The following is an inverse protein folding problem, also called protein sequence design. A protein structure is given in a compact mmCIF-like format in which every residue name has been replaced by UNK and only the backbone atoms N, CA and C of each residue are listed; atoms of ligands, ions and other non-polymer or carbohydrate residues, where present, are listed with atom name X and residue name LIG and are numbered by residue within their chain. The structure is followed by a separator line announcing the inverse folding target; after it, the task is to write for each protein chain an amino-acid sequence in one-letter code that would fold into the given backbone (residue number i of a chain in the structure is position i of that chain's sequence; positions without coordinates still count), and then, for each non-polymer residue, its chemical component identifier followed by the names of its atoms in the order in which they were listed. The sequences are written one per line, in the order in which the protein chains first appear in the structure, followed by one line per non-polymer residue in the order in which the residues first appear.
data_IF_973950860279
#
_entry.id   IF_973950860279
#
_cell.length_a   1.000
_cell.length_b   1.000
_cell.length_c   1.000
_cell.angle_alpha   90.00
_cell.angle_beta   90.00
_cell.angle_gamma   90.00
#
_symmetry.space_group_name_H-M   'P 1'
#
loop_
_entity.id
_entity.type
_entity.pdbx_description
1 polymer ?
#
# COMPACT_ATOMS: atom_id res chain seq x y z
N UNK A 1 12.99 10.00 -33.10
CA UNK A 1 12.72 8.65 -32.43
C UNK A 1 13.55 8.17 -31.94
N UNK A 2 14.32 8.57 -30.31
CA UNK A 2 15.16 7.60 -29.41
C UNK A 2 14.26 6.54 -28.85
N UNK A 3 14.51 5.26 -29.48
CA UNK A 3 14.44 4.22 -29.00
C UNK A 3 14.06 4.27 -27.93
N UNK A 4 12.81 4.31 -26.51
CA UNK A 4 13.09 3.69 -25.57
C UNK A 4 13.83 1.87 -24.93
N UNK A 5 14.98 2.34 -24.86
CA UNK A 5 15.69 0.81 -25.21
C UNK A 5 15.76 0.79 -23.57
N UNK A 6 15.78 -0.69 -23.58
CA UNK A 6 15.14 -1.03 -21.95
C UNK A 6 16.44 -1.03 -21.43
N UNK A 7 16.75 -0.74 -20.31
CA UNK A 7 17.88 -0.24 -19.48
C UNK A 7 18.79 -2.16 -19.54
N UNK A 8 19.60 -2.28 -19.18
CA UNK A 8 20.78 -3.42 -19.25
C UNK A 8 20.38 -3.98 -17.68
N UNK A 9 20.01 -4.34 -17.40
CA UNK A 9 19.80 -5.46 -16.23
C UNK A 9 21.23 -5.81 -15.46
N UNK A 10 21.77 -6.17 -15.97
CA UNK A 10 23.62 -6.43 -15.43
C UNK A 10 23.86 -4.92 -15.15
N UNK A 11 23.94 -3.72 -15.72
CA UNK A 11 24.44 -2.08 -15.52
C UNK A 11 23.38 -1.61 -14.08
N UNK A 12 22.25 -2.10 -14.17
CA UNK A 12 21.57 -1.99 -13.33
C UNK A 12 21.67 -2.44 -12.04
N UNK A 13 22.07 -3.41 -11.55
CA UNK A 13 22.41 -4.18 -10.72
C UNK A 13 23.67 -3.57 -10.10
N UNK A 14 24.88 -3.12 -11.21
CA UNK A 14 26.15 -2.80 -10.95
C UNK A 14 26.30 -1.98 -10.22
N UNK A 15 25.20 -0.90 -11.03
CA UNK A 15 24.81 0.06 -10.09
C UNK A 15 24.15 0.54 -9.24
N UNK A 16 23.34 -0.41 -8.81
CA UNK A 16 23.26 -0.42 -7.21
C UNK A 16 24.13 -0.83 -6.00
N UNK A 17 24.72 -1.72 -6.77
CA UNK A 17 26.00 -2.48 -5.86
C UNK A 17 26.88 -1.03 -5.46
N UNK A 18 27.07 -0.30 -6.34
CA UNK A 18 27.96 0.79 -6.29
C UNK A 18 27.63 1.81 -5.23
N UNK A 19 26.17 2.22 -5.59
CA UNK A 19 25.33 3.51 -5.14
C UNK A 19 24.92 2.69 -3.01
N UNK A 20 24.83 1.39 -3.02
CA UNK A 20 25.05 0.41 -1.83
C UNK A 20 26.58 0.67 -1.41
N UNK A 21 27.47 0.39 -1.88
CA UNK A 21 28.83 0.80 -1.05
C UNK A 21 29.32 2.28 -0.95
N UNK A 22 28.40 3.07 -1.52
CA UNK A 22 28.85 4.32 -1.29
C UNK A 22 28.12 4.87 0.00
N UNK A 23 27.00 4.02 0.37
CA UNK A 23 25.71 4.70 1.20
C UNK A 23 24.77 6.11 0.49
N UNK A 24 24.59 6.24 -0.91
CA UNK A 24 23.69 6.55 -1.50
C UNK A 24 22.66 6.23 -1.89
N UNK A 25 21.64 5.99 -0.84
CA UNK A 25 20.42 5.44 -0.47
C UNK A 25 19.81 6.14 -1.76
N UNK A 26 19.57 7.25 -1.83
CA UNK A 26 18.92 7.75 -2.99
C UNK A 26 18.91 7.34 -4.67
N UNK A 27 20.36 7.17 -5.13
CA UNK A 27 20.81 6.40 -6.41
C UNK A 27 20.40 5.40 -6.56
N UNK A 28 21.05 4.52 -5.43
CA UNK A 28 20.41 3.05 -5.03
C UNK A 28 19.10 2.92 -4.94
N UNK A 29 18.36 3.68 -4.69
CA UNK A 29 16.62 3.37 -4.77
C UNK A 29 15.94 3.54 -6.25
N UNK A 30 16.62 4.37 -6.71
CA UNK A 30 16.42 5.21 -8.05
C UNK A 30 16.90 3.63 -9.45
N UNK A 31 17.63 3.26 -8.97
CA UNK A 31 17.98 1.85 -9.64
C UNK A 31 17.33 0.60 -9.18
N UNK A 32 16.92 0.66 -7.72
CA UNK A 32 15.85 -0.37 -7.44
C UNK A 32 14.56 -0.41 -8.09
N UNK A 33 14.34 0.75 -7.94
CA UNK A 33 13.01 1.39 -9.32
C UNK A 33 13.03 0.98 -10.89
N UNK A 34 13.83 1.13 -10.78
CA UNK A 34 14.20 0.71 -12.56
C UNK A 34 14.41 -0.74 -12.60
N UNK A 35 14.98 -1.92 -12.17
CA UNK A 35 14.95 -2.66 -11.89
C UNK A 35 13.49 -3.39 -11.53
N UNK A 36 12.88 -3.13 -10.63
CA UNK A 36 11.76 -3.45 -10.32
C UNK A 36 10.70 -3.03 -11.50
N UNK A 37 10.74 -2.10 -11.96
CA UNK A 37 9.70 -1.16 -13.30
C UNK A 37 10.10 -2.74 -14.70
N UNK A 38 11.59 -2.54 -15.11
CA UNK A 38 11.68 -3.03 -16.17
C UNK A 38 11.79 -4.84 -15.84
N UNK A 39 12.06 -5.30 -14.85
CA UNK A 39 11.91 -6.78 -14.62
C UNK A 39 11.19 -7.17 -13.65
N UNK A 40 10.93 -6.67 -12.79
CA UNK A 40 10.00 -6.96 -11.84
C UNK A 40 10.53 -7.88 -10.52
N UNK A 41 11.46 -8.65 -10.95
CA UNK A 41 11.91 -9.66 -10.07
C UNK A 41 11.57 -9.96 -8.50
N UNK A 42 11.47 -10.82 -7.70
CA UNK A 42 10.98 -10.91 -6.54
C UNK A 42 12.23 -10.05 -5.68
N UNK A 43 13.19 -10.63 -5.45
CA UNK A 43 14.38 -9.89 -4.65
C UNK A 43 14.53 -8.27 -4.36
N UNK A 44 13.64 -7.89 -6.41
CA UNK A 44 14.25 -6.43 -6.70
C UNK A 44 12.84 -5.42 -5.63
N UNK A 45 11.71 -6.21 -5.49
CA UNK A 45 10.66 -5.33 -4.64
C UNK A 45 11.26 -6.01 -3.33
N UNK A 46 11.55 -7.06 -2.83
CA UNK A 46 12.33 -7.07 -1.45
C UNK A 46 13.20 -6.25 -0.61
N UNK A 47 14.10 -5.41 -1.97
CA UNK A 47 15.66 -4.67 -1.54
C UNK A 47 14.35 -3.30 -1.34
N UNK A 48 13.71 -2.79 -2.35
CA UNK A 48 12.94 -1.43 -2.48
C UNK A 48 12.06 -1.31 -1.47
N UNK A 49 11.33 -3.13 -0.91
CA UNK A 49 10.54 -2.62 0.49
C UNK A 49 11.40 -2.16 1.60
N UNK A 50 12.61 -2.79 1.62
CA UNK A 50 13.57 -2.70 2.48
C UNK A 50 13.75 -1.60 2.67
N UNK A 51 14.53 -0.71 2.13
CA UNK A 51 14.42 0.77 1.70
C UNK A 51 13.53 1.82 2.52
N UNK A 52 11.92 1.64 1.81
CA UNK A 52 11.11 1.79 1.85
C UNK A 52 10.31 1.63 3.36
N UNK A 53 10.71 0.70 3.87
CA UNK A 53 10.13 0.31 5.50
C UNK A 53 11.20 1.36 6.37
N UNK A 54 12.25 1.56 6.16
CA UNK A 54 13.63 1.88 6.98
C UNK A 54 13.76 3.52 6.89
N UNK A 55 12.52 3.54 6.09
CA UNK A 55 12.23 5.43 6.11
C UNK A 55 12.04 6.30 7.33
N UNK A 56 12.56 7.15 7.66
CA UNK A 56 11.96 7.60 9.18
C UNK A 56 10.66 8.80 9.15
N UNK A 57 10.00 8.70 9.81
CA UNK A 57 8.77 9.38 10.41
C UNK A 57 7.59 8.87 8.90
N UNK A 58 7.51 7.55 9.36
CA UNK A 58 6.16 6.95 8.33
C UNK A 58 5.21 7.13 9.23
N UNK A 59 4.06 7.56 9.12
CA UNK A 59 2.57 6.90 9.45
C UNK A 59 1.97 5.50 9.59
N UNK A 60 1.74 5.53 10.66
CA UNK A 60 0.49 3.75 10.63
C UNK A 60 -0.01 3.74 9.18
N UNK A 61 -0.69 5.07 8.74
CA UNK A 61 -1.00 4.54 6.92
C UNK A 61 -0.47 4.32 5.85
N UNK A 62 0.97 4.87 6.23
CA UNK A 62 2.33 4.48 5.16
C UNK A 62 2.47 3.67 5.25
N UNK A 63 2.84 3.13 6.68
CA UNK A 63 3.24 1.94 6.71
C UNK A 63 2.56 0.64 6.25
N UNK A 64 1.36 0.88 6.27
CA UNK A 64 -0.14 0.02 5.87
C UNK A 64 0.31 -0.14 4.38
N UNK A 65 0.31 0.84 3.96
CA UNK A 65 0.17 0.62 2.63
C UNK A 65 1.26 0.35 1.62
N UNK A 66 2.81 0.33 2.37
CA UNK A 66 3.62 -0.50 1.64
C UNK A 66 3.16 -2.43 2.28
N UNK A 67 2.63 -2.62 2.93
CA UNK A 67 2.06 -3.55 3.60
C UNK A 67 1.15 -4.40 2.70
N UNK A 68 -0.03 -3.34 2.13
CA UNK A 68 -0.52 -3.87 1.15
C UNK A 68 0.40 -4.21 0.21
N UNK A 69 1.14 -3.53 -0.64
CA UNK A 69 2.03 -3.77 -1.61
C UNK A 69 2.56 -4.96 -1.76
N UNK A 70 2.91 -5.12 -0.24
CA UNK A 70 4.19 -6.34 -0.30
C UNK A 70 3.45 -7.55 -0.27
N UNK A 71 2.22 -7.30 0.42
CA UNK A 71 1.03 -8.80 0.13
C UNK A 71 0.56 -9.04 -1.30
N UNK A 72 0.86 -7.72 -2.38
CA UNK A 72 0.10 -8.06 -3.52
C UNK A 72 1.08 -8.34 -4.52
N UNK A 73 2.68 -8.19 -4.45
CA UNK A 73 3.07 -8.91 -5.20
C UNK A 73 3.95 -9.99 -4.32
N UNK A 74 2.96 -10.51 -3.31
CA UNK A 74 4.00 -11.84 -2.65
C UNK A 74 5.03 -12.01 -1.65
N UNK A 75 5.80 -10.73 -1.37
CA UNK A 75 6.37 -10.52 -0.61
C UNK A 75 6.65 -10.56 0.75
N UNK A 76 5.43 -10.91 1.36
CA UNK A 76 4.68 -11.58 2.72
C UNK A 76 5.16 -12.93 2.56
N UNK A 77 6.30 -13.65 3.76
CA UNK A 77 7.08 -14.80 3.39
C UNK A 77 6.90 -15.87 4.62
N UNK A 78 6.73 -15.16 5.38
CA UNK A 78 6.94 -15.84 7.14
C UNK A 78 5.99 -15.72 7.87
N UNK A 79 5.67 -16.53 8.62
CA UNK A 79 4.57 -16.15 10.11
C UNK A 79 4.52 -14.68 10.62
N UNK A 80 5.87 -14.04 10.91
CA UNK A 80 6.42 -12.64 11.13
C UNK A 80 5.68 -11.92 10.65
N UNK A 81 5.71 -11.71 9.00
CA UNK A 81 5.46 -10.89 7.91
C UNK A 81 4.04 -10.64 7.94
N UNK A 82 3.23 -11.96 8.31
CA UNK A 82 1.62 -11.11 8.19
C UNK A 82 1.50 -10.82 9.94
N UNK A 83 1.43 -11.42 10.51
CA UNK A 83 1.25 -10.84 12.11
C UNK A 83 1.79 -9.24 11.99
N UNK A 84 2.98 -9.06 11.48
CA UNK A 84 3.01 -7.90 11.68
C UNK A 84 2.19 -7.06 11.08
N UNK A 85 1.82 -7.24 9.51
CA UNK A 85 1.13 -6.75 8.89
C UNK A 85 -0.31 -6.89 9.11
N UNK A 86 -0.76 -7.76 9.70
CA UNK A 86 -2.14 -7.51 10.41
C UNK A 86 -2.10 -6.48 11.37
N UNK A 87 -1.13 -6.48 12.21
CA UNK A 87 -1.15 -5.46 13.22
C UNK A 87 -1.26 -4.53 13.01
N UNK A 88 0.04 -3.96 11.86
CA UNK A 88 -0.40 -2.92 11.15
C UNK A 88 -1.60 -2.34 10.70
N UNK A 89 -2.17 -2.96 10.42
CA UNK A 89 -3.48 -2.80 9.39
C UNK A 89 -4.36 -2.45 10.64
N UNK A 90 -4.63 -2.99 11.56
CA UNK A 90 -5.30 -3.17 13.21
C UNK A 90 -4.83 -1.53 13.69
N UNK A 91 -3.64 -1.04 13.61
CA UNK A 91 -2.92 0.17 14.44
C UNK A 91 -3.46 1.31 13.33
N UNK A 92 -3.71 1.52 12.41
CA UNK A 92 -4.18 2.40 10.67
C UNK A 92 -5.99 2.25 11.08
N UNK A 93 -6.25 1.42 11.86
CA UNK A 93 -7.75 1.23 12.16
C UNK A 93 -8.47 0.87 10.24
N UNK A 94 -8.00 -0.28 9.98
CA UNK A 94 -8.22 -0.79 8.79
C UNK A 94 -8.83 -2.58 9.21
N UNK A 95 -9.61 -2.74 9.79
CA UNK A 95 -9.41 -4.48 10.30
C UNK A 95 -9.49 -5.90 8.92
N UNK A 96 -10.56 -4.96 8.22
CA UNK A 96 -10.77 -5.89 7.35
C UNK A 96 -9.44 -5.63 6.35
N UNK A 97 -8.39 -5.06 6.32
CA UNK A 97 -6.98 -5.42 5.93
C UNK A 97 -6.06 -5.83 6.57
N UNK A 98 -6.13 -6.41 7.58
CA UNK A 98 -5.58 -6.88 8.97
C UNK A 98 -6.55 -8.81 8.23
N UNK A 99 -7.72 -8.87 8.50
CA UNK A 99 -8.72 -10.24 7.90
C UNK A 99 -7.59 -10.85 6.93
N UNK A 100 -7.78 -9.84 5.38
CA UNK A 100 -6.79 -10.21 4.54
C UNK A 100 -5.99 -10.99 4.32
N UNK A 101 -4.73 -9.92 5.05
CA UNK A 101 -3.45 -10.22 5.57
C UNK A 101 -3.15 -11.59 6.21
N UNK A 102 -4.69 -11.94 7.28
CA UNK A 102 -3.99 -13.13 8.16
C UNK A 102 -4.76 -14.58 7.35
N UNK A 103 -6.10 -14.04 6.38
CA UNK A 103 -6.37 -14.88 5.95
C UNK A 103 -5.18 -15.62 4.43
N UNK A 104 -4.98 -14.68 4.22
CA UNK A 104 -3.73 -14.90 2.59
C UNK A 104 -2.28 -15.74 3.51
N UNK A 105 -2.25 -15.50 4.98
CA UNK A 105 -1.20 -16.44 5.78
C UNK A 105 -1.77 -17.81 5.74
N UNK A 106 -2.46 -17.79 6.00
CA UNK A 106 -3.12 -19.09 6.47
C UNK A 106 -3.35 -20.04 5.06
N UNK A 107 -3.48 -19.64 3.93
CA UNK A 107 -3.95 -20.06 2.78
C UNK A 107 -2.32 -20.13 2.33
N UNK A 108 -1.33 -19.57 2.93
CA UNK A 108 0.03 -19.83 2.49
C UNK A 108 0.94 -21.35 3.32
N UNK A 109 -0.25 -21.30 4.73
CA UNK A 109 0.26 -22.87 5.27
C UNK A 109 1.49 -21.99 6.09
N UNK A 110 1.78 -20.17 6.61
CA UNK A 110 2.54 -20.35 7.49
C UNK A 110 1.96 -19.65 8.92
N UNK A 111 0.72 -19.30 8.90
CA UNK A 111 -0.07 -19.16 9.84
C UNK A 111 -1.16 -20.53 10.11
N UNK A 112 -0.87 -20.43 11.27
CA UNK A 112 -1.93 -21.39 12.62
C UNK A 112 -2.64 -21.26 13.44
N UNK A 113 -3.72 -20.89 13.40
CA UNK A 113 -4.56 -20.49 14.70
C UNK A 113 -5.04 -21.22 15.46
N UNK A 114 -5.24 -22.34 14.83
CA UNK A 114 -5.29 -23.83 15.77
C UNK A 114 -4.38 -24.00 16.81
N UNK A 115 -3.06 -24.27 16.47
CA UNK A 115 -1.71 -24.53 17.18
C UNK A 115 -1.42 -23.49 18.09
N UNK A 116 -1.35 -22.33 17.06
CA UNK A 116 -0.65 -20.86 18.16
C UNK A 116 -1.59 -20.23 18.04
N UNK A 117 -2.02 -19.99 20.07
CA UNK A 117 -2.34 -19.17 20.65
C UNK A 117 -2.63 -17.54 20.73
N UNK A 118 -0.83 -17.19 20.01
CA UNK A 118 -0.82 -15.49 19.30
C UNK A 118 -1.51 -15.48 18.51
N UNK A 119 -1.50 -16.35 16.72
CA UNK A 119 -1.79 -15.91 16.16
C UNK A 119 -3.73 -15.97 16.54
N UNK A 120 -4.22 -17.46 16.93
CA UNK A 120 -5.71 -17.41 17.35
C UNK A 120 -6.28 -15.89 17.84
N UNK A 121 -5.86 -15.46 19.22
CA UNK A 121 -6.21 -13.98 19.80
C UNK A 121 -6.02 -12.96 18.73
N UNK A 122 -4.89 -12.96 17.90
CA UNK A 122 -4.78 -11.82 16.91
C UNK A 122 -6.00 -12.18 15.49
N UNK A 123 -6.29 -13.69 15.13
CA UNK A 123 -7.42 -13.49 13.96
C UNK A 123 -9.06 -13.40 15.42
N UNK A 124 -8.95 -13.69 16.37
CA UNK A 124 -10.29 -13.07 17.19
C UNK A 124 -10.22 -12.26 17.14
N UNK A 125 -9.45 -11.12 17.55
CA UNK A 125 -9.38 -9.66 17.80
C UNK A 125 -9.75 -8.74 16.26
N UNK A 126 -9.42 -9.22 15.07
CA UNK A 126 -9.46 -8.49 14.13
C UNK A 126 -11.11 -9.18 13.65
N UNK A 127 -11.64 -10.43 13.33
CA UNK A 127 -12.95 -10.85 13.30
C UNK A 127 -13.99 -9.71 14.21
N UNK A 128 -13.38 -9.37 15.55
CA UNK A 128 -14.14 -8.68 16.55
C UNK A 128 -14.24 -7.16 15.74
N UNK A 129 -13.31 -6.91 15.51
CA UNK A 129 -13.33 -5.36 14.92
C UNK A 129 -14.02 -5.51 13.32
N UNK A 130 -13.64 -6.53 12.76
CA UNK A 130 -14.31 -6.39 11.35
C UNK A 130 -16.00 -6.56 11.23
N UNK A 131 -16.40 -7.81 12.63
CA UNK A 131 -17.88 -7.19 12.76
C UNK A 131 -18.42 -6.04 13.31
N UNK A 132 -17.44 -5.35 14.09
CA UNK A 132 -18.07 -4.24 14.54
C UNK A 132 -17.73 -2.58 13.54
N UNK A 133 -17.02 -2.96 12.11
CA UNK A 133 -16.70 -2.07 11.20
C UNK A 133 -17.75 -1.57 10.55
N UNK A 134 -19.37 -2.36 10.13
CA UNK A 134 -20.41 -1.68 10.29
C UNK A 134 -21.31 0.07 10.24
N UNK A 135 -20.95 -0.76 11.75
CA UNK A 135 -21.89 0.31 12.43
C UNK A 135 -20.78 1.63 12.47
N UNK A 136 -19.32 1.96 12.29
CA UNK A 136 -18.30 2.98 11.55
C UNK A 136 -18.43 3.29 10.02
N UNK A 137 -18.85 2.52 9.89
CA UNK A 137 -18.93 2.96 8.04
C UNK A 137 -20.24 3.58 7.93
N UNK A 138 -21.68 3.28 8.65
CA UNK A 138 -22.52 4.43 8.71
C UNK A 138 -22.93 5.62 9.39
N UNK A 139 -21.27 5.64 10.56
CA UNK A 139 -21.06 6.99 10.96
C UNK A 139 -20.22 7.73 10.13
N UNK A 140 -19.57 7.25 9.54
CA UNK A 140 -18.40 8.01 8.80
C UNK A 140 -19.43 8.43 7.20
N UNK A 141 -20.38 7.27 7.15
CA UNK A 141 -21.03 7.89 5.58
C UNK A 141 -22.47 9.21 6.36
N UNK A 142 -22.67 9.30 7.65
CA UNK A 142 -23.30 10.35 7.54
C UNK A 142 -22.16 11.46 8.07
N UNK A 143 -21.41 11.59 8.20
CA UNK A 143 -20.13 12.40 8.30
C UNK A 143 -19.65 13.30 6.61
N UNK A 144 -19.90 12.26 5.87
CA UNK A 144 -18.79 12.32 4.83
C UNK A 144 -19.92 13.48 4.07
N UNK A 145 -21.20 13.78 4.15
CA UNK A 145 -21.94 14.65 3.38
C UNK A 145 -21.19 16.05 4.23
N UNK A 146 -20.78 16.50 5.44
CA UNK A 146 -20.33 17.81 5.80
C UNK A 146 -18.42 17.51 6.06
N UNK A 147 -17.92 16.44 5.80
CA UNK A 147 -16.63 16.13 6.24
C UNK A 147 -15.30 15.57 5.38
N UNK A 148 -14.84 16.66 4.52
CA UNK A 148 -14.05 15.64 3.34
C UNK A 148 -12.89 14.95 3.81
N UNK A 149 -12.63 14.99 5.14
CA UNK A 149 -11.71 13.47 5.37
C UNK A 149 -12.35 12.36 5.69
N UNK A 150 -14.07 12.50 6.67
CA UNK A 150 -14.77 11.37 6.64
C UNK A 150 -15.15 10.57 5.18
N UNK A 151 -15.35 11.25 4.38
CA UNK A 151 -15.32 10.86 3.05
C UNK A 151 -14.36 10.25 2.30
N UNK A 152 -13.18 10.73 2.62
CA UNK A 152 -11.92 9.84 2.03
C UNK A 152 -11.62 8.83 2.98
N UNK A 153 -11.48 8.94 4.27
CA UNK A 153 -11.28 7.75 4.90
C UNK A 153 -12.41 6.68 4.52
N UNK A 154 -14.28 7.09 4.79
CA UNK A 154 -14.74 6.11 3.86
C UNK A 154 -14.58 5.07 2.94
N UNK A 155 -14.05 5.99 1.74
CA UNK A 155 -13.80 5.73 0.57
C UNK A 155 -12.66 4.47 0.62
N UNK A 156 -11.51 4.69 1.51
CA UNK A 156 -10.67 3.48 1.94
C UNK A 156 -10.76 2.35 2.56
N UNK A 157 -11.74 2.84 3.32
CA UNK A 157 -12.90 1.71 4.10
C UNK A 157 -13.33 0.56 2.74
N UNK A 158 -13.96 1.60 1.94
CA UNK A 158 -15.39 0.88 1.27
C UNK A 158 -14.04 -0.16 0.21
N UNK A 159 -12.90 0.71 -0.10
CA UNK A 159 -11.93 -0.16 -0.95
C UNK A 159 -11.56 -1.43 -0.28
N UNK A 160 -11.12 -1.13 1.05
CA UNK A 160 -10.79 -2.95 1.39
C UNK A 160 -11.63 -3.64 1.46
N UNK A 161 -13.38 -3.69 1.23
CA UNK A 161 -14.00 -4.20 1.17
C UNK A 161 -14.30 -4.08 -0.36
N UNK A 162 -13.30 -4.01 -1.21
CA UNK A 162 -13.56 -4.81 -2.86
C UNK A 162 -15.02 -4.03 -3.28
N UNK A 163 -15.84 -2.71 -2.35
CA UNK A 163 -16.73 -2.14 -3.31
C UNK A 163 -16.27 -0.88 -3.97
N UNK A 164 -15.51 -1.04 -4.97
CA UNK A 164 -14.51 0.02 -5.56
C UNK A 164 -14.81 1.39 -6.06
N UNK A 165 -15.96 1.18 -6.68
CA UNK A 165 -17.08 2.45 -7.07
C UNK A 165 -17.52 3.06 -6.07
N UNK A 166 -18.16 2.32 -4.94
CA UNK A 166 -17.83 3.48 -3.82
C UNK A 166 -17.24 4.31 -3.30
N UNK A 167 -16.11 3.24 -3.38
CA UNK A 167 -14.33 3.94 -2.66
C UNK A 167 -14.26 4.95 -3.81
N UNK A 168 -14.36 4.98 -4.83
CA UNK A 168 -14.04 6.33 -5.68
C UNK A 168 -14.57 7.46 -5.75
N UNK A 169 -15.84 7.31 -5.59
CA UNK A 169 -17.25 7.93 -5.20
C UNK A 169 -16.76 9.30 -4.11
N UNK A 170 -16.84 8.15 -3.03
CA UNK A 170 -16.24 8.77 -1.81
C UNK A 170 -14.87 9.76 -1.65
N UNK A 171 -13.93 8.98 -2.23
CA UNK A 171 -12.60 9.81 -2.13
C UNK A 171 -12.51 10.70 -3.27
N UNK A 172 -13.15 10.69 -4.50
CA UNK A 172 -13.68 12.02 -4.95
C UNK A 172 -14.21 13.18 -4.46
N UNK A 173 -15.66 13.04 -3.92
CA UNK A 173 -16.51 13.58 -2.94
C UNK A 173 -15.52 14.59 -1.88
N UNK A 174 -14.54 13.37 -1.17
CA UNK A 174 -14.19 14.51 0.15
C UNK A 174 -12.68 15.02 -0.72
N UNK A 175 -12.19 15.02 -2.13
CA UNK A 175 -11.19 15.45 -2.79
C UNK A 175 -11.66 17.44 -3.36
N UNK A 176 -12.95 17.21 -3.16
CA UNK A 176 -13.54 18.57 -3.71
C UNK A 176 -13.66 19.63 -1.75
N UNK A 177 -13.45 18.93 -1.14
CA UNK A 177 -13.52 19.81 0.34
C UNK A 177 -12.08 20.01 0.78
N UNK A 178 -11.71 20.99 1.88
CA UNK A 178 -10.42 20.67 2.75
C UNK A 178 -10.13 19.40 3.51
N UNK A 179 -8.37 18.84 2.82
CA UNK A 179 -8.56 17.91 3.27
C UNK A 179 -6.96 18.31 4.63
N UNK A 180 -7.14 17.50 5.33
CA UNK A 180 -6.47 17.56 6.13
C UNK A 180 -4.50 16.78 5.84
N UNK A 181 -4.87 16.11 4.90
CA UNK A 181 -3.84 14.85 4.01
C UNK A 181 -4.26 14.89 2.57
N UNK A 182 -4.58 16.01 1.93
CA UNK A 182 -4.57 15.77 0.39
C UNK A 182 -3.48 15.34 -0.28
N UNK A 183 -2.65 14.69 -0.02
CA UNK A 183 -1.78 13.32 -0.76
C UNK A 183 -1.70 12.18 -0.47
N UNK A 184 -2.28 12.10 0.88
CA UNK A 184 -2.76 10.98 0.78
C UNK A 184 -4.17 10.57 -0.12
N UNK A 185 -5.11 11.69 0.23
CA UNK A 185 -6.20 11.12 -0.56
C UNK A 185 -5.61 10.82 -2.20
N UNK A 186 -4.79 11.65 -2.85
CA UNK A 186 -4.27 11.38 -3.85
C UNK A 186 -4.11 9.91 -4.05
N UNK A 187 -3.07 9.14 -3.37
CA UNK A 187 -2.93 7.88 -2.67
C UNK A 187 -3.98 6.90 -2.83
N UNK A 188 -4.98 7.51 -2.43
CA UNK A 188 -6.35 6.45 -2.36
C UNK A 188 -7.24 7.08 -3.26
N UNK A 189 -7.35 7.96 -4.25
CA UNK A 189 -7.46 7.74 -5.02
C UNK A 189 -7.00 6.85 -6.68
N UNK A 190 -5.79 7.10 -6.09
CA UNK A 190 -4.79 6.10 -7.02
C UNK A 190 -5.13 4.43 -6.79
N UNK A 191 -5.34 4.17 -5.72
CA UNK A 191 -6.40 2.66 -5.03
C UNK A 191 -7.39 2.10 -5.95
N UNK A 192 -8.14 3.38 -5.47
CA UNK A 192 -9.60 2.79 -6.27
C UNK A 192 -9.54 3.02 -7.62
N UNK A 193 -8.77 3.31 -8.59
CA UNK A 193 -8.61 3.45 -10.08
C UNK A 193 -7.85 2.24 -10.64
N UNK A 194 -7.06 1.79 -9.94
CA UNK A 194 -6.26 0.91 -9.88
C UNK A 194 -6.93 -0.72 -10.04
N UNK A 195 -7.99 -0.38 -8.52
CA UNK A 195 -8.78 -1.74 -8.39
C UNK A 195 -10.02 -1.92 -9.21
N UNK A 196 -10.05 -1.04 -10.28
CA UNK A 196 -11.03 -1.16 -11.39
C UNK A 196 -10.28 -1.35 -12.71
N UNK A 197 -9.03 -1.27 -12.81
CA UNK A 197 -7.95 -1.64 -13.77
C UNK A 197 -8.14 -0.24 -14.89
N UNK A 198 -7.99 0.90 -14.08
CA UNK A 198 -7.52 1.45 -14.34
C UNK A 198 -6.32 2.47 -14.52
N UNK A 199 -5.42 1.77 -14.83
CA UNK A 199 -3.96 1.75 -14.39
C UNK A 199 -3.50 3.63 -15.19
N UNK A 200 -3.78 3.70 -16.14
CA UNK A 200 -3.34 5.15 -16.68
C UNK A 200 -3.73 5.97 -15.47
N UNK A 201 -4.71 6.33 -15.51
CA UNK A 201 -5.38 7.10 -14.06
C UNK A 201 -4.66 6.79 -12.92
N UNK A 202 -4.79 5.66 -12.61
CA UNK A 202 -4.16 5.33 -11.36
C UNK A 202 -2.60 6.25 -11.32
N UNK A 203 -1.82 5.73 -12.20
CA UNK A 203 -0.54 6.21 -12.61
C UNK A 203 -0.56 7.58 -12.23
N UNK A 204 -1.39 8.28 -13.09
CA UNK A 204 -1.16 9.85 -12.92
C UNK A 204 -2.14 10.21 -11.24
N UNK A 205 -2.60 9.57 -11.03
CA UNK A 205 -3.26 9.87 -9.24
C UNK A 205 -1.95 9.41 -8.44
N UNK A 206 -1.21 8.24 -8.43
CA UNK A 206 -0.23 8.45 -7.74
C UNK A 206 1.26 9.48 -8.07
N UNK A 207 1.46 9.95 -9.25
CA UNK A 207 2.58 10.54 -10.04
C UNK A 207 1.98 12.11 -9.42
N UNK A 208 1.10 12.37 -9.45
CA UNK A 208 0.18 14.18 -8.59
C UNK A 208 0.72 14.35 -7.37
N UNK A 209 1.29 13.00 -6.22
CA UNK A 209 1.73 13.24 -5.46
C UNK A 209 3.06 14.23 -5.11
N UNK A 210 2.92 14.76 -4.19
CA UNK A 210 4.15 16.50 -4.40
C UNK A 210 5.38 15.91 -4.08
N UNK A 211 6.52 15.48 -4.81
CA UNK A 211 7.66 14.65 -3.98
C UNK A 211 8.55 15.36 -2.71
N UNK A 212 7.89 16.46 -2.12
CA UNK A 212 8.59 16.65 -0.79
C UNK A 212 7.03 16.26 0.26
N UNK A 213 5.98 15.49 -0.50
CA UNK A 213 5.37 15.04 0.68
C UNK A 213 5.47 13.52 1.40
N UNK A 214 5.16 13.57 2.29
CA UNK A 214 5.58 12.08 3.00
C UNK A 214 5.31 11.13 2.68
N UNK A 215 3.96 10.95 1.48
CA UNK A 215 3.76 10.48 0.78
C UNK A 215 4.34 9.64 -0.73
N UNK A 216 5.27 10.67 -0.61
CA UNK A 216 6.74 11.01 -1.98
C UNK A 216 6.63 9.15 -2.41
N UNK A 217 6.88 8.75 -1.54
CA UNK A 217 8.22 7.16 -1.57
C UNK A 217 6.95 6.13 -1.69
N UNK A 218 5.89 6.08 -0.69
CA UNK A 218 4.75 5.16 -1.13
C UNK A 218 4.01 5.38 -2.13
N UNK A 219 3.82 6.33 -2.69
CA UNK A 219 2.82 6.87 -4.18
C UNK A 219 4.02 6.34 -5.31
N UNK A 220 5.15 6.51 -5.29
CA UNK A 220 6.02 5.41 -6.29
C UNK A 220 6.25 4.50 -6.17
N UNK A 221 6.23 3.90 -5.12
CA UNK A 221 5.95 2.50 -5.63
C UNK A 221 4.47 2.01 -5.92
N UNK A 222 3.47 2.43 -5.49
CA UNK A 222 2.43 2.24 -5.97
C UNK A 222 2.08 2.69 -7.75
N UNK A 223 3.04 3.71 -8.30
CA UNK A 223 3.07 3.84 -9.61
C UNK A 223 3.86 2.89 -10.53
N UNK A 224 5.26 2.20 -9.64
CA UNK A 224 5.59 1.26 -10.23
C UNK A 224 4.71 0.26 -10.01
N UNK A 225 3.98 -0.03 -9.46
CA UNK A 225 3.19 -1.42 -9.27
C UNK A 225 1.95 -1.49 -10.26
N UNK A 226 1.50 -0.09 -10.61
CA UNK A 226 0.34 0.14 -11.70
C UNK A 226 0.87 -0.14 -12.80
N UNK A 227 2.25 0.34 -13.47
CA UNK A 227 2.81 0.50 -14.69
C UNK A 227 3.18 -1.07 -14.87
N UNK A 228 3.30 -2.02 -13.75
CA UNK A 228 3.00 -3.35 -14.26
C UNK A 228 2.27 -4.66 -14.09
N UNK A 229 1.05 -3.97 -13.39
CA UNK A 229 0.04 -4.93 -13.16
C UNK A 229 -0.99 -5.58 -14.20
#
# INVERSE_FOLDING_TARGET
MQGNTQPREDLLQFQQSVYNEMNDSVNRRNMLEQLVLYYGKPQYWHDLFQLARNEKGLSDEQQLDIVRLRLLVGDLKVAGDFIEGAQSALVADYPNDAKTILDKGNQAKVLNAATDERVGRLVKMTNDRVAADGAKQAELQQKSASDANASVKLGLIYWTYAKHKEAETAVRAGMKGKLADPEGAKVALGHTLLSQGNKPEAVNAFNSVARTSKWASVARLWSIYARRA
#
